data_IF_527775171120
#
_entry.id   IF_527775171120
#
_cell.length_a   1.000
_cell.length_b   1.000
_cell.length_c   1.000
_cell.angle_alpha   90.00
_cell.angle_beta   90.00
_cell.angle_gamma   90.00
#
_symmetry.space_group_name_H-M   'P 1'
#
loop_
_entity.id
_entity.type
_entity.pdbx_description
1 polymer ?
#
# COMPACT_ATOMS: atom_id res chain seq x y z
N UNK A 1 -27.87 9.13 36.02
CA UNK A 1 -27.39 9.51 34.69
C UNK A 1 -25.48 9.10 34.18
N UNK A 2 -25.94 8.06 33.82
CA UNK A 2 -24.95 7.28 33.39
C UNK A 2 -24.51 6.66 31.83
N UNK A 3 -25.84 6.67 31.41
CA UNK A 3 -25.82 6.17 29.89
C UNK A 3 -25.17 7.09 28.61
N UNK A 4 -24.60 8.42 29.23
CA UNK A 4 -23.61 9.50 28.05
C UNK A 4 -22.41 9.35 28.83
N UNK A 5 -21.68 8.13 28.84
CA UNK A 5 -20.36 8.45 29.06
C UNK A 5 -20.35 7.67 27.46
N UNK A 6 -20.38 8.33 26.52
CA UNK A 6 -20.02 7.86 24.98
C UNK A 6 -19.08 6.61 24.82
N UNK A 7 -20.03 6.15 24.46
CA UNK A 7 -19.73 4.22 23.89
C UNK A 7 -19.02 4.39 22.62
N UNK A 8 -17.48 4.60 22.62
CA UNK A 8 -16.92 4.68 21.51
C UNK A 8 -16.82 3.59 20.33
N UNK A 9 -16.45 2.89 21.17
CA UNK A 9 -17.43 1.51 20.39
C UNK A 9 -18.23 1.17 19.44
N UNK A 10 -19.40 1.81 19.47
CA UNK A 10 -20.52 2.02 18.72
C UNK A 10 -20.59 3.36 18.00
N UNK A 11 -19.32 3.70 17.52
CA UNK A 11 -19.20 4.41 16.49
C UNK A 11 -17.92 3.82 15.73
N UNK A 12 -17.57 3.18 16.07
CA UNK A 12 -16.42 2.30 15.12
C UNK A 12 -17.12 1.37 13.67
N UNK A 13 -18.51 1.36 13.83
CA UNK A 13 -19.07 0.72 12.82
C UNK A 13 -19.46 1.89 11.48
N UNK A 14 -19.79 3.07 11.76
CA UNK A 14 -20.10 4.02 11.14
C UNK A 14 -18.36 4.53 10.39
N UNK A 15 -17.16 4.34 11.54
CA UNK A 15 -16.11 4.94 10.73
C UNK A 15 -15.52 4.13 10.07
N UNK A 16 -15.91 2.41 10.08
CA UNK A 16 -15.51 1.42 8.73
C UNK A 16 -16.68 1.86 7.98
N UNK A 17 -17.59 1.96 7.66
CA UNK A 17 -18.61 2.17 7.23
C UNK A 17 -18.00 3.58 5.93
N UNK A 18 -17.45 4.55 6.66
CA UNK A 18 -17.04 5.95 5.60
C UNK A 18 -15.91 5.52 5.28
N UNK A 19 -14.83 4.58 5.75
CA UNK A 19 -13.85 4.14 5.32
C UNK A 19 -14.06 2.84 3.96
N UNK A 20 -14.82 2.37 4.13
CA UNK A 20 -15.26 1.62 2.65
C UNK A 20 -15.70 2.22 1.64
N UNK A 21 -16.42 3.80 1.59
CA UNK A 21 -17.03 4.42 0.42
C UNK A 21 -15.66 5.50 0.24
N UNK A 22 -14.43 5.44 1.08
CA UNK A 22 -13.43 6.50 0.39
C UNK A 22 -13.13 6.47 -0.53
N UNK A 23 -12.44 6.96 -1.18
CA UNK A 23 -11.57 7.21 -2.80
C UNK A 23 -10.61 7.45 -2.05
N UNK A 24 -10.56 7.99 -1.24
CA UNK A 24 -9.27 8.59 -0.38
C UNK A 24 -9.19 8.39 0.92
N UNK A 25 -7.56 8.30 1.24
CA UNK A 25 -7.20 7.83 2.43
C UNK A 25 -7.52 8.83 3.43
N UNK A 26 -8.27 8.85 4.47
CA UNK A 26 -9.02 9.70 5.35
C UNK A 26 -8.07 9.80 6.98
N UNK A 27 -8.19 10.45 7.54
CA UNK A 27 -7.14 10.78 8.94
C UNK A 27 -7.10 9.61 9.65
N UNK A 28 -6.07 9.23 10.07
CA UNK A 28 -5.76 7.84 11.61
C UNK A 28 -6.80 8.55 12.35
N UNK A 29 -7.70 7.90 13.32
CA UNK A 29 -8.59 8.61 14.64
C UNK A 29 -7.87 8.05 15.14
N UNK A 30 -6.63 8.41 15.60
CA UNK A 30 -5.85 8.30 17.25
C UNK A 30 -7.14 8.56 18.14
N UNK A 31 -7.39 9.39 18.69
CA UNK A 31 -8.60 9.75 19.52
C UNK A 31 -9.40 8.41 20.12
N UNK A 32 -10.31 8.61 18.93
CA UNK A 32 -11.23 7.32 19.16
C UNK A 32 -10.87 5.74 19.08
N UNK A 33 -9.70 5.55 18.22
CA UNK A 33 -8.89 4.31 18.68
C UNK A 33 -8.36 4.08 20.26
N UNK A 34 -7.89 4.90 21.05
CA UNK A 34 -7.45 4.98 22.23
C UNK A 34 -8.35 4.98 22.75
N UNK A 35 -10.02 5.70 23.03
CA UNK A 35 -10.58 5.21 23.94
C UNK A 35 -11.66 4.21 23.66
N UNK A 36 -11.46 3.52 22.74
CA UNK A 36 -11.72 1.95 22.06
C UNK A 36 -10.41 1.45 22.86
N UNK A 37 -10.01 0.98 22.72
CA UNK A 37 -8.50 0.56 23.69
C UNK A 37 -8.96 0.53 25.02
N UNK A 38 -9.04 1.85 25.59
CA UNK A 38 -9.50 1.69 26.94
C UNK A 38 -10.56 1.36 27.16
N UNK A 39 -11.79 1.84 26.73
CA UNK A 39 -12.94 0.57 26.71
C UNK A 39 -12.80 -0.66 26.68
N UNK A 40 -12.00 -1.16 26.13
CA UNK A 40 -11.90 -2.71 26.20
C UNK A 40 -11.05 -3.11 27.08
N UNK A 41 -9.91 -2.24 27.71
CA UNK A 41 -9.56 -2.59 29.22
C UNK A 41 -10.40 -2.91 30.07
N UNK A 42 -11.36 -2.13 29.78
CA UNK A 42 -12.33 -1.70 31.03
C UNK A 42 -13.15 -3.07 31.00
N UNK A 43 -13.94 -3.36 30.12
CA UNK A 43 -14.13 -4.83 29.88
C UNK A 43 -13.43 -6.38 29.75
N UNK A 44 -12.39 -6.00 29.60
CA UNK A 44 -11.56 -7.42 30.02
C UNK A 44 -11.15 -7.35 31.58
N UNK A 45 -11.07 -5.90 32.29
CA UNK A 45 -10.89 -6.11 33.61
C UNK A 45 -12.22 -6.82 34.52
N UNK A 46 -13.36 -6.40 33.67
CA UNK A 46 -14.74 -6.74 34.40
C UNK A 46 -14.81 -8.06 34.09
N UNK A 47 -14.37 -8.70 32.58
CA UNK A 47 -14.16 -10.05 32.72
C UNK A 47 -13.58 -11.22 33.48
N UNK A 48 -12.25 -10.54 33.79
CA UNK A 48 -11.64 -10.97 35.03
C UNK A 48 -12.20 -11.38 36.18
N UNK A 49 -12.72 -10.55 36.77
CA UNK A 49 -13.81 -9.95 37.77
C UNK A 49 -14.67 -11.09 38.39
N UNK A 50 -15.30 -11.50 37.24
CA UNK A 50 -16.42 -12.56 36.88
C UNK A 50 -16.02 -13.94 37.04
N UNK A 51 -14.93 -13.86 36.28
CA UNK A 51 -13.88 -15.33 36.36
C UNK A 51 -13.73 -15.53 37.01
N UNK A 52 -13.11 -14.34 38.21
CA UNK A 52 -12.68 -14.56 39.59
C UNK A 52 -13.97 -15.26 40.73
N UNK A 53 -14.86 -14.47 40.57
CA UNK A 53 -16.09 -15.18 41.15
C UNK A 53 -16.47 -16.17 41.17
N UNK A 54 -16.64 -16.82 39.69
CA UNK A 54 -17.51 -17.88 39.25
C UNK A 54 -16.03 -18.69 39.73
N UNK A 55 -14.67 -18.61 40.06
CA UNK A 55 -13.76 -19.69 39.81
C UNK A 55 -14.22 -20.17 41.87
N UNK A 56 -14.41 -19.02 42.79
CA UNK A 56 -14.28 -18.82 43.88
C UNK A 56 -16.09 -19.52 44.65
N UNK A 57 -16.50 -20.02 44.04
CA UNK A 57 -17.83 -20.28 44.40
C UNK A 57 -17.83 -20.91 45.55
N UNK A 58 -18.64 -20.39 46.72
CA UNK A 58 -18.98 -21.26 47.88
C UNK A 58 -20.16 -21.81 48.00
N UNK A 59 -20.57 -23.19 49.36
CA UNK A 59 -21.65 -23.70 49.11
C UNK A 59 -22.90 -22.78 49.84
N UNK A 60 -22.28 -21.65 50.42
CA UNK A 60 -23.03 -20.26 50.85
C UNK A 60 -23.73 -19.48 49.62
N UNK A 61 -23.49 -19.90 48.45
CA UNK A 61 -23.40 -18.45 47.15
C UNK A 61 -24.52 -18.33 46.94
N UNK A 62 -25.68 -17.71 46.82
CA UNK A 62 -27.01 -17.63 46.43
C UNK A 62 -27.03 -17.90 44.78
N UNK A 63 -28.22 -18.64 44.40
CA UNK A 63 -28.08 -18.72 42.93
C UNK A 63 -28.71 -17.74 42.33
N UNK A 64 -29.19 -16.79 42.73
CA UNK A 64 -29.42 -15.65 41.62
C UNK A 64 -28.13 -14.88 41.67
N UNK A 65 -27.32 -14.56 42.15
CA UNK A 65 -25.54 -14.24 42.97
C UNK A 65 -24.81 -14.57 41.27
N UNK A 66 -25.15 -16.50 41.51
CA UNK A 66 -24.26 -16.77 40.41
C UNK A 66 -24.84 -16.77 39.11
N UNK A 67 -26.00 -16.65 39.01
CA UNK A 67 -26.20 -16.16 37.38
C UNK A 67 -26.29 -14.92 36.91
N UNK A 68 -25.88 -13.98 37.90
CA UNK A 68 -25.94 -12.42 37.69
C UNK A 68 -24.84 -12.57 36.87
N UNK A 69 -23.63 -13.11 37.71
CA UNK A 69 -22.55 -13.07 37.07
C UNK A 69 -21.99 -13.92 35.56
N UNK A 70 -22.91 -14.97 35.52
CA UNK A 70 -22.73 -15.79 34.68
C UNK A 70 -23.30 -14.92 33.50
N UNK A 71 -24.54 -14.24 33.55
CA UNK A 71 -25.05 -13.52 32.56
C UNK A 71 -24.13 -12.30 31.88
N UNK A 72 -23.57 -11.96 33.15
CA UNK A 72 -22.55 -10.73 33.01
C UNK A 72 -21.28 -11.05 32.19
N UNK A 73 -20.70 -12.46 32.45
CA UNK A 73 -19.95 -12.98 31.57
C UNK A 73 -20.14 -12.90 30.46
N UNK A 74 -21.01 -13.65 30.04
CA UNK A 74 -21.89 -13.90 28.58
C UNK A 74 -21.91 -12.45 27.90
N UNK A 75 -22.51 -11.70 28.34
CA UNK A 75 -22.55 -10.04 27.57
C UNK A 75 -21.23 -9.79 27.53
N UNK A 76 -20.11 -9.62 28.75
CA UNK A 76 -18.98 -9.08 28.27
C UNK A 76 -17.90 -9.65 26.93
N UNK A 77 -18.12 -11.06 27.33
CA UNK A 77 -17.39 -11.59 25.60
C UNK A 77 -17.79 -11.28 24.45
N UNK A 78 -19.31 -11.14 24.51
CA UNK A 78 -19.81 -11.06 22.86
C UNK A 78 -19.48 -9.55 22.71
N UNK A 79 -19.49 -8.47 23.87
CA UNK A 79 -19.37 -7.16 23.55
C UNK A 79 -17.90 -6.73 23.04
N UNK A 80 -16.61 -7.76 23.62
CA UNK A 80 -15.36 -7.82 23.57
C UNK A 80 -15.55 -8.42 22.24
N UNK A 81 -15.90 -9.70 21.91
CA UNK A 81 -15.61 -10.05 20.29
C UNK A 81 -16.33 -9.12 19.35
N UNK A 82 -17.09 -8.51 19.60
CA UNK A 82 -18.00 -7.90 18.60
C UNK A 82 -16.55 -6.59 18.79
N UNK A 83 -15.78 -6.00 19.40
CA UNK A 83 -15.47 -4.65 19.40
C UNK A 83 -14.02 -5.05 18.44
N UNK A 84 -13.45 -6.16 19.16
CA UNK A 84 -12.27 -6.97 18.07
C UNK A 84 -12.69 -6.83 16.80
N UNK A 85 -13.60 -7.59 16.54
CA UNK A 85 -13.79 -7.96 15.22
C UNK A 85 -14.13 -6.38 14.35
N UNK A 86 -14.92 -5.12 14.72
CA UNK A 86 -14.84 -4.23 13.96
C UNK A 86 -13.60 -3.49 14.08
N UNK A 87 -12.60 -3.29 15.23
CA UNK A 87 -11.36 -2.82 14.84
C UNK A 87 -10.73 -4.06 14.11
N UNK A 88 -10.88 -5.03 13.79
CA UNK A 88 -10.10 -5.93 12.74
C UNK A 88 -10.81 -5.37 11.38
N UNK A 89 -12.09 -5.09 11.08
CA UNK A 89 -12.83 -4.45 10.22
C UNK A 89 -11.93 -3.60 9.43
N UNK A 90 -12.17 -2.19 10.39
CA UNK A 90 -11.69 -1.02 10.40
C UNK A 90 -9.47 -1.44 9.81
N UNK A 91 -8.86 -1.99 10.89
CA UNK A 91 -7.27 -2.45 10.05
C UNK A 91 -7.42 -2.57 8.40
N UNK A 92 -8.62 -3.68 8.45
CA UNK A 92 -8.26 -4.86 7.25
C UNK A 92 -9.07 -3.58 6.22
N UNK A 93 -9.56 -2.16 6.17
CA UNK A 93 -10.72 -1.73 5.78
C UNK A 93 -9.15 -0.54 4.62
N UNK A 94 -8.69 0.06 6.17
CA UNK A 94 -7.24 0.98 5.44
C UNK A 94 -5.99 0.25 5.43
N UNK A 95 -5.91 -1.53 5.63
CA UNK A 95 -5.06 -2.13 4.92
C UNK A 95 -5.44 -2.07 3.35
N UNK A 96 -6.59 -2.39 2.68
CA UNK A 96 -7.02 -2.36 1.47
C UNK A 96 -6.76 -1.25 1.05
N UNK A 97 -7.04 0.06 1.43
CA UNK A 97 -6.82 1.14 0.91
C UNK A 97 -5.36 1.69 0.76
N UNK A 98 -4.26 1.17 1.53
CA UNK A 98 -2.87 1.72 1.15
C UNK A 98 -2.82 0.56 0.26
N UNK A 99 -3.34 -0.30 0.35
CA UNK A 99 -2.86 -1.26 -0.86
C UNK A 99 -3.00 -0.84 -2.42
N UNK A 100 -4.16 -0.35 -2.51
CA UNK A 100 -4.89 0.28 -4.05
C UNK A 100 -4.10 1.76 -4.15
N UNK A 101 -3.72 2.52 -2.93
CA UNK A 101 -2.55 3.30 -3.36
C UNK A 101 -1.43 3.18 -3.79
N UNK A 102 -0.49 2.00 -3.05
CA UNK A 102 0.77 1.54 -3.25
C UNK A 102 0.67 1.11 -5.20
N UNK A 103 -0.73 0.44 -5.36
CA UNK A 103 -0.92 -0.03 -7.28
C UNK A 103 -0.99 1.39 -7.84
N UNK A 104 -1.20 2.23 -7.25
CA UNK A 104 -2.03 3.19 -8.15
C UNK A 104 -0.80 4.24 -8.02
N UNK A 105 0.27 4.34 -7.53
CA UNK A 105 1.62 4.78 -7.21
C UNK A 105 2.72 3.79 -8.20
N UNK A 106 2.40 2.74 -8.86
CA UNK A 106 3.36 2.04 -8.86
C UNK A 106 4.76 1.30 -8.25
N UNK A 107 3.87 1.23 -6.90
CA UNK A 107 4.83 0.71 -5.89
C UNK A 107 6.35 1.91 -5.34
N UNK A 108 5.79 3.45 -5.90
CA UNK A 108 6.98 4.20 -5.83
C UNK A 108 6.09 5.26 -4.74
N UNK A 109 6.73 5.13 -3.28
CA UNK A 109 6.82 5.74 -1.97
C UNK A 109 7.28 7.00 -2.17
N UNK A 110 7.75 7.39 -2.63
CA UNK A 110 7.90 9.42 -3.03
C UNK A 110 6.90 9.41 -4.13
N UNK A 111 6.42 9.00 -4.57
CA UNK A 111 4.95 10.25 -4.87
C UNK A 111 3.68 10.11 -4.07
N UNK A 112 3.76 9.46 -3.18
CA UNK A 112 2.88 10.26 -1.92
C UNK A 112 3.08 11.87 -1.45
N UNK A 113 2.57 12.80 -1.35
CA UNK A 113 3.07 14.28 -0.86
C UNK A 113 2.50 13.97 0.90
N UNK A 114 3.37 15.15 1.63
CA UNK A 114 3.15 15.14 3.12
C UNK A 114 1.56 15.38 3.67
N UNK A 115 1.19 15.55 2.91
CA UNK A 115 -0.66 16.19 3.30
C UNK A 115 -0.98 14.58 3.19
N UNK A 116 -1.25 13.28 2.42
CA UNK A 116 -1.14 12.11 2.41
C UNK A 116 -0.73 11.27 3.40
N UNK A 117 0.60 11.22 4.03
CA UNK A 117 1.53 10.71 4.65
C UNK A 117 1.15 10.92 6.03
N UNK A 118 0.61 12.60 5.96
CA UNK A 118 0.31 13.15 7.58
C UNK A 118 -1.17 12.52 8.52
N UNK A 119 -1.75 11.90 7.23
CA UNK A 119 -3.36 11.22 7.85
C UNK A 119 -2.76 9.18 8.07
N UNK A 120 -1.97 9.01 7.98
CA UNK A 120 -1.15 7.78 8.29
C UNK A 120 -0.87 7.94 9.83
N UNK A 121 -1.10 6.52 10.64
CA UNK A 121 -0.28 6.19 11.24
C UNK A 121 1.43 6.29 11.36
N UNK A 122 2.27 5.98 12.03
CA UNK A 122 3.67 5.66 11.53
C UNK A 122 4.20 3.86 11.43
N UNK A 123 3.06 3.34 11.80
CA UNK A 123 3.11 1.93 11.73
C UNK A 123 2.37 1.55 10.25
N UNK A 124 1.39 2.75 9.35
CA UNK A 124 0.74 2.57 8.55
C UNK A 124 1.60 3.12 7.12
N UNK A 125 2.48 3.96 7.63
CA UNK A 125 3.60 4.61 6.81
C UNK A 125 4.29 3.90 6.72
N UNK A 126 5.19 3.06 7.84
CA UNK A 126 5.96 1.45 7.33
C UNK A 126 5.35 0.65 6.73
N UNK A 127 3.92 0.10 6.66
CA UNK A 127 3.37 -0.64 6.17
C UNK A 127 3.09 -0.30 4.68
N UNK A 128 2.78 1.36 4.60
CA UNK A 128 2.69 1.60 3.22
C UNK A 128 4.56 0.96 2.32
N UNK A 129 5.23 1.73 2.85
CA UNK A 129 6.84 1.73 2.68
C UNK A 129 6.85 0.54 2.06
N UNK A 130 6.73 -0.70 2.70
CA UNK A 130 7.17 -1.68 2.34
C UNK A 130 6.73 -2.47 1.35
N UNK A 131 4.84 -2.04 1.34
CA UNK A 131 4.08 -2.56 0.59
C UNK A 131 4.58 -1.62 -1.02
N UNK A 132 4.86 -0.73 -0.59
CA UNK A 132 5.77 -0.26 -1.85
C UNK A 132 6.33 -1.01 -2.59
N UNK A 133 7.61 -1.39 -1.88
CA UNK A 133 8.97 -1.79 -2.25
C UNK A 133 8.46 -3.26 -2.35
N UNK A 134 7.54 -3.96 -1.86
CA UNK A 134 6.75 -5.20 -2.64
C UNK A 134 6.46 -5.37 -4.21
N UNK A 135 5.55 -3.95 -4.16
CA UNK A 135 5.20 -3.98 -5.60
C UNK A 135 5.93 -3.65 -6.53
N UNK A 136 6.84 -2.60 -6.20
CA UNK A 136 8.05 -2.21 -7.32
C UNK A 136 8.66 -3.33 -7.25
N UNK A 137 9.22 -4.09 -6.25
CA UNK A 137 10.13 -5.66 -6.90
C UNK A 137 9.37 -6.31 -7.61
N UNK A 138 7.79 -6.80 -7.69
CA UNK A 138 6.61 -7.58 -8.46
C UNK A 138 6.59 -7.22 -9.84
N UNK A 139 7.06 -5.74 -10.04
CA UNK A 139 6.22 -5.16 -11.27
C UNK A 139 7.88 -5.70 -12.02
N UNK A 140 8.76 -5.06 -11.50
CA UNK A 140 10.28 -5.35 -11.78
C UNK A 140 10.59 -6.76 -12.37
N UNK A 141 10.15 -7.83 -11.63
CA UNK A 141 10.27 -9.19 -11.78
C UNK A 141 9.85 -9.64 -13.10
N UNK A 142 8.32 -9.04 -12.99
CA UNK A 142 7.44 -8.91 -14.10
C UNK A 142 7.68 -8.58 -15.89
N UNK A 143 8.37 -7.24 -15.60
CA UNK A 143 8.97 -6.63 -16.84
C UNK A 143 10.42 -7.09 -17.40
N UNK A 144 11.48 -8.00 -15.99
CA UNK A 144 11.66 -8.64 -16.44
C UNK A 144 11.85 -9.66 -17.55
N UNK A 145 10.77 -10.82 -17.02
CA UNK A 145 10.37 -11.66 -17.09
C UNK A 145 9.83 -11.70 -18.91
N UNK A 146 8.98 -9.95 -19.13
CA UNK A 146 8.22 -9.49 -20.39
C UNK A 146 9.30 -9.28 -21.01
N UNK A 147 10.94 -9.03 -21.00
CA UNK A 147 11.87 -8.52 -21.80
C UNK A 147 12.69 -10.10 -21.98
N UNK A 148 12.91 -11.07 -21.07
CA UNK A 148 13.65 -12.31 -21.50
C UNK A 148 12.81 -12.92 -22.28
N UNK A 149 11.44 -12.55 -22.46
CA UNK A 149 10.01 -13.72 -23.30
C UNK A 149 10.28 -13.32 -24.77
N UNK A 150 10.74 -12.01 -24.61
CA UNK A 150 11.04 -10.82 -26.11
C UNK A 150 12.50 -11.13 -26.41
N UNK A 151 13.54 -11.63 -26.20
CA UNK A 151 14.61 -11.95 -26.57
C UNK A 151 15.60 -10.74 -26.28
N UNK A 152 15.31 -10.08 -25.24
CA UNK A 152 15.53 -8.80 -24.47
C UNK A 152 14.62 -7.73 -24.92
N UNK A 153 13.74 -7.62 -26.21
CA UNK A 153 13.10 -6.44 -26.40
C UNK A 153 11.84 -5.87 -25.58
N UNK A 154 11.82 -4.57 -24.56
CA UNK A 154 10.50 -4.60 -23.85
C UNK A 154 9.25 -4.31 -25.13
N UNK A 155 8.67 -4.64 -24.26
CA UNK A 155 7.35 -4.55 -25.17
C UNK A 155 6.91 -3.47 -25.71
N UNK A 156 7.01 -2.34 -25.25
CA UNK A 156 6.51 -0.83 -25.45
C UNK A 156 7.41 0.01 -25.18
N UNK A 157 8.11 1.30 -25.79
CA UNK A 157 8.79 2.53 -25.57
C UNK A 157 7.66 3.85 -25.41
N UNK A 158 8.47 4.88 -24.66
CA UNK A 158 7.41 6.27 -24.28
C UNK A 158 9.02 7.18 -25.00
N UNK A 159 7.85 8.22 -25.08
CA UNK A 159 8.79 9.28 -25.34
C UNK A 159 8.47 10.29 -24.46
N UNK A 160 9.51 10.54 -23.53
CA UNK A 160 9.25 11.41 -22.41
C UNK A 160 9.87 12.65 -22.25
N UNK A 161 9.61 13.65 -21.64
CA UNK A 161 9.96 14.95 -21.25
C UNK A 161 10.43 14.90 -19.79
N UNK A 162 11.47 15.28 -19.39
CA UNK A 162 12.15 15.80 -17.90
C UNK A 162 11.49 16.81 -17.05
N UNK A 163 10.57 16.76 -16.52
CA UNK A 163 9.97 18.00 -15.72
C UNK A 163 11.25 18.50 -14.72
N UNK A 164 11.88 17.56 -14.21
CA UNK A 164 13.17 17.60 -13.46
C UNK A 164 14.42 17.13 -13.41
N UNK A 165 14.95 17.99 -12.94
CA UNK A 165 16.56 17.40 -13.27
C UNK A 165 16.66 15.96 -12.37
N UNK A 166 17.32 14.93 -12.95
CA UNK A 166 17.40 13.49 -12.30
C UNK A 166 18.44 12.99 -12.35
N UNK A 167 19.36 12.29 -11.71
CA UNK A 167 20.46 10.82 -12.00
C UNK A 167 19.53 9.65 -11.96
N UNK A 168 19.97 8.84 -12.93
CA UNK A 168 19.88 7.90 -13.21
C UNK A 168 20.64 6.69 -13.31
N UNK A 169 20.70 5.30 -12.73
CA UNK A 169 21.80 4.88 -12.92
C UNK A 169 21.30 3.34 -13.92
N UNK A 170 22.20 3.31 -15.32
CA UNK A 170 21.97 2.46 -16.09
C UNK A 170 21.42 1.11 -15.55
N UNK A 171 20.33 0.32 -16.37
CA UNK A 171 20.18 0.38 -17.72
C UNK A 171 18.84 1.45 -18.10
N UNK A 172 18.38 2.71 -17.59
CA UNK A 172 17.40 3.13 -17.46
C UNK A 172 16.77 3.25 -19.31
N UNK A 173 18.11 3.18 -19.97
CA UNK A 173 17.74 2.95 -21.52
C UNK A 173 18.14 1.64 -21.63
N UNK A 174 17.30 1.63 -22.85
CA UNK A 174 17.77 -0.16 -23.85
C UNK A 174 18.78 0.74 -24.97
N UNK A 175 20.20 0.44 -24.37
CA UNK A 175 20.92 0.28 -25.78
C UNK A 175 20.56 -0.84 -26.37
N UNK A 176 20.22 -1.18 -27.40
CA UNK A 176 20.43 -1.99 -28.53
C UNK A 176 21.95 -1.70 -28.81
N UNK A 177 23.00 -2.49 -28.01
CA UNK A 177 24.24 -2.80 -27.94
C UNK A 177 24.07 -3.69 -29.11
N UNK A 178 23.86 -3.26 -30.34
CA UNK A 178 24.82 -3.76 -31.54
C UNK A 178 26.02 -4.13 -31.16
N UNK A 179 26.30 -5.58 -31.08
CA UNK A 179 27.70 -6.51 -30.50
C UNK A 179 28.94 -5.57 -29.81
N UNK A 180 28.82 -5.80 -28.52
CA UNK A 180 30.36 -5.97 -27.98
C UNK A 180 30.10 -6.87 -26.93
N UNK A 181 31.05 -8.41 -27.36
CA UNK A 181 31.38 -9.03 -26.52
C UNK A 181 32.52 -8.62 -25.52
N UNK A 182 32.53 -8.90 -24.03
CA UNK A 182 33.88 -8.91 -23.51
C UNK A 182 33.45 -7.89 -21.84
N UNK A 183 33.78 -8.92 -21.03
CA UNK A 183 34.49 -8.60 -19.86
C UNK A 183 33.67 -8.50 -18.71
N UNK A 184 33.82 -9.11 -17.70
CA UNK A 184 33.94 -8.88 -16.29
C UNK A 184 34.09 -7.55 -15.40
N UNK A 185 33.68 -6.61 -15.06
CA UNK A 185 33.76 -6.18 -14.07
C UNK A 185 32.33 -5.56 -13.30
N UNK A 186 33.09 -5.91 -11.95
CA UNK A 186 31.98 -5.54 -10.63
C UNK A 186 32.24 -3.97 -10.44
N UNK A 187 31.52 -3.08 -11.70
CA UNK A 187 31.95 -1.63 -11.77
C UNK A 187 30.26 -1.25 -11.54
N UNK A 188 30.54 -0.55 -10.62
CA UNK A 188 29.08 0.73 -10.37
C UNK A 188 28.55 1.06 -11.80
N UNK A 189 27.01 0.73 -11.41
CA UNK A 189 26.13 1.36 -12.89
C UNK A 189 26.48 2.57 -12.91
N UNK A 190 26.95 2.98 -14.56
CA UNK A 190 27.06 4.29 -14.70
C UNK A 190 25.92 5.26 -14.58
N UNK A 191 25.80 5.66 -13.71
CA UNK A 191 24.88 7.67 -13.58
C UNK A 191 24.71 8.31 -14.30
N UNK A 192 24.07 8.16 -15.30
CA UNK A 192 23.31 9.33 -16.09
C UNK A 192 22.93 10.89 -15.72
N UNK A 193 22.93 11.93 -15.84
CA UNK A 193 22.16 13.06 -15.87
C UNK A 193 21.50 13.50 -16.35
N UNK A 194 20.48 13.75 -16.36
CA UNK A 194 18.82 14.04 -16.87
C UNK A 194 18.91 15.79 -16.72
N UNK A 195 18.85 16.34 -17.97
CA UNK A 195 18.85 17.70 -17.54
C UNK A 195 17.08 18.08 -17.44
N UNK A 196 16.59 18.99 -16.89
CA UNK A 196 14.85 19.34 -17.27
C UNK A 196 15.16 20.17 -18.59
N UNK A 197 13.82 19.86 -19.27
CA UNK A 197 13.04 20.21 -20.64
C UNK A 197 13.79 19.19 -21.74
N UNK A 198 14.82 18.01 -21.14
CA UNK A 198 15.56 17.16 -23.00
C UNK A 198 14.35 16.18 -22.54
N UNK A 199 14.60 15.52 -24.16
CA UNK A 199 13.37 14.65 -24.05
C UNK A 199 14.46 13.23 -24.64
N UNK A 200 13.90 12.19 -23.83
CA UNK A 200 14.62 11.05 -24.36
C UNK A 200 13.21 9.75 -24.95
N UNK A 201 13.56 8.77 -25.57
CA UNK A 201 13.15 7.49 -25.35
C UNK A 201 13.31 6.30 -24.19
N UNK A 202 12.82 5.98 -23.78
CA UNK A 202 12.77 5.07 -22.49
C UNK A 202 11.82 3.95 -22.80
N UNK A 203 12.06 2.56 -22.02
CA UNK A 203 10.92 1.58 -21.63
C UNK A 203 10.01 2.12 -20.89
N UNK A 204 8.34 1.87 -21.95
CA UNK A 204 7.28 2.29 -21.14
C UNK A 204 6.53 2.34 -20.08
N UNK A 205 7.52 1.25 -18.70
CA UNK A 205 7.36 0.45 -17.52
C UNK A 205 8.16 1.64 -16.66
N UNK A 206 9.57 1.76 -17.46
CA UNK A 206 10.34 2.81 -16.48
C UNK A 206 10.05 4.37 -16.69
N UNK A 207 9.50 4.65 -17.88
CA UNK A 207 8.83 6.55 -18.14
C UNK A 207 7.80 6.56 -17.11
N UNK A 208 6.86 5.11 -16.99
CA UNK A 208 5.89 5.58 -15.91
C UNK A 208 6.08 5.59 -14.53
N UNK A 209 7.33 4.74 -14.25
CA UNK A 209 7.54 4.70 -12.36
C UNK A 209 8.28 6.20 -12.79
N UNK A 210 9.06 6.82 -13.45
CA UNK A 210 9.32 8.42 -13.35
C UNK A 210 8.22 9.03 -13.47
N UNK A 211 7.09 8.61 -14.56
CA UNK A 211 5.99 9.94 -14.06
C UNK A 211 5.44 9.52 -12.76
N UNK A 212 5.04 8.76 -11.96
CA UNK A 212 4.62 8.55 -10.95
C UNK A 212 5.36 9.46 -9.51
N UNK A 213 6.65 8.96 -9.82
CA UNK A 213 7.45 10.46 -8.84
C UNK A 213 7.25 11.85 -9.87
N UNK A 214 6.48 12.35 -10.56
CA UNK A 214 6.65 13.30 -11.18
C UNK A 214 8.28 13.86 -11.30
N UNK A 215 8.86 12.72 -12.51
CA UNK A 215 9.91 13.57 -12.91
C UNK A 215 10.12 13.40 -14.26
N UNK A 216 8.59 13.07 -15.55
CA UNK A 216 8.31 12.85 -16.65
C UNK A 216 7.15 13.25 -16.67
N UNK A 217 7.38 13.89 -18.06
CA UNK A 217 5.70 13.78 -18.57
C UNK A 217 6.24 12.79 -20.05
N UNK A 218 5.64 12.11 -19.95
CA UNK A 218 5.12 10.93 -21.18
C UNK A 218 4.69 11.80 -22.44
N UNK A 219 5.18 12.05 -23.42
CA UNK A 219 4.69 13.00 -24.87
C UNK A 219 3.73 11.51 -25.53
N UNK A 220 3.99 10.36 -26.05
CA UNK A 220 3.85 9.20 -27.14
C UNK A 220 3.78 8.18 -26.35
N UNK A 221 3.84 7.13 -26.84
CA UNK A 221 3.66 5.50 -26.25
C UNK A 221 3.94 5.08 -27.72
N UNK A 222 4.69 3.81 -27.96
CA UNK A 222 4.82 2.81 -29.37
C UNK A 222 5.44 2.00 -28.95
N UNK A 223 4.23 1.27 -29.72
CA UNK A 223 4.43 -0.58 -29.46
C UNK A 223 4.78 -1.30 -30.42
N UNK A 224 6.11 -1.75 -29.80
CA UNK A 224 6.89 -2.81 -30.98
C UNK A 224 5.86 -3.41 -31.74
N UNK A 225 4.40 -4.23 -31.36
CA UNK A 225 3.42 -4.84 -32.29
C UNK A 225 3.62 -4.13 -33.63
N UNK A 226 3.61 -3.12 -33.97
CA UNK A 226 3.80 -2.18 -34.90
C UNK A 226 5.05 -2.17 -35.54
N UNK A 227 5.92 -2.16 -35.80
CA UNK A 227 7.56 -1.58 -36.10
C UNK A 227 7.36 -3.04 -37.23
N UNK A 228 7.14 -4.21 -37.44
CA UNK A 228 7.44 -5.01 -38.15
C UNK A 228 6.55 -5.12 -39.63
N UNK A 229 6.12 -3.46 -39.75
CA UNK A 229 5.72 -3.63 -41.47
C UNK A 229 6.26 -2.61 -42.30
N UNK A 230 7.03 -1.19 -41.30
CA UNK A 230 7.82 -0.70 -42.40
C UNK A 230 9.36 -0.29 -42.82
N UNK A 231 9.94 -1.34 -42.47
CA UNK A 231 11.04 -1.87 -43.06
C UNK A 231 11.41 -1.95 -44.45
N UNK A 232 10.28 -2.97 -44.84
CA UNK A 232 10.37 -2.53 -46.12
C UNK A 232 10.10 -1.66 -47.08
N UNK A 233 9.55 -0.42 -46.86
CA UNK A 233 8.88 1.05 -47.18
C UNK A 233 10.46 1.90 -47.28
N UNK A 234 10.98 1.28 -46.27
CA UNK A 234 12.04 2.59 -46.21
C UNK A 234 13.10 2.06 -46.79
N UNK A 235 13.63 1.02 -46.99
CA UNK A 235 14.27 0.45 -48.23
C UNK A 235 14.20 0.81 -49.27
N UNK A 236 13.09 1.40 -50.13
CA UNK A 236 13.25 1.71 -51.56
C UNK A 236 13.69 0.38 -52.68
N UNK A 237 13.40 -0.39 -51.85
CA UNK A 237 13.43 -1.83 -53.28
C UNK A 237 12.28 -2.30 -53.90
N UNK A 238 11.57 -0.96 -54.87
CA UNK A 238 11.13 -1.52 -56.27
C UNK A 238 12.20 -1.91 -57.47
#
# INVERSE_FOLDING_TARGET
MAREKSACLSRMPNEVRLLQQADAITDYPTQLLRAVEDELGEYHRQLQACNAFVSRLGPDTPRDEIEAHENRRQLLELDVLHALRVLKAFQQTRQHLLDKMCVRALGQFEAFNEQTLSKLSDNEKQYLKDACTAEHSRRDEFNARNVEDKNGKPSAFADVVFEKECLLEEPWHFSASLFSEDGDSSESRPLKYFEKGTVSRLPLYRAMQLRAKGIVKVMQVSDHQWAQLDAAAFLGLV
#
